data_IF_601096396739
#
_entry.id   IF_601096396739
#
_cell.length_a   1.000
_cell.length_b   1.000
_cell.length_c   1.000
_cell.angle_alpha   90.00
_cell.angle_beta   90.00
_cell.angle_gamma   90.00
#
_symmetry.space_group_name_H-M   'P 1'
#
loop_
_entity.id
_entity.type
_entity.pdbx_description
1 polymer ?
#
# COMPACT_ATOMS: atom_id res chain seq x y z
N UNK A 1 43.31 9.07 -13.94
CA UNK A 1 43.31 9.83 -12.29
C UNK A 1 43.23 8.69 -11.46
N UNK A 2 44.42 8.67 -10.53
CA UNK A 2 43.90 7.76 -9.37
C UNK A 2 43.18 8.61 -8.14
N UNK A 3 42.43 8.42 -7.65
CA UNK A 3 41.48 8.37 -6.44
C UNK A 3 42.34 9.32 -5.55
N UNK A 4 42.02 10.43 -4.80
CA UNK A 4 42.34 10.96 -3.80
C UNK A 4 42.40 10.60 -2.88
N UNK A 5 41.63 9.59 -2.47
CA UNK A 5 41.23 8.72 -1.05
C UNK A 5 41.82 7.25 -1.71
N UNK A 6 42.26 6.76 -2.28
CA UNK A 6 42.59 5.75 -2.58
C UNK A 6 43.83 5.24 -3.98
N UNK A 7 45.23 5.11 -2.98
CA UNK A 7 46.27 5.45 -3.30
C UNK A 7 46.94 4.46 -4.84
N UNK A 8 45.77 3.93 -4.79
CA UNK A 8 45.85 2.93 -5.93
C UNK A 8 44.35 3.28 -6.96
N UNK A 9 44.44 2.01 -8.12
CA UNK A 9 43.26 2.54 -9.29
C UNK A 9 42.69 1.35 -8.98
N UNK A 10 41.45 2.15 -8.26
CA UNK A 10 39.90 1.04 -8.76
C UNK A 10 39.12 1.22 -9.24
N UNK A 11 38.30 0.59 -9.98
CA UNK A 11 36.77 0.92 -10.75
C UNK A 11 35.91 2.13 -10.10
N UNK A 12 35.60 3.39 -10.67
CA UNK A 12 34.72 4.07 -10.07
C UNK A 12 33.47 3.68 -9.63
N UNK A 13 33.34 4.15 -8.38
CA UNK A 13 31.79 3.88 -8.04
C UNK A 13 31.08 4.65 -7.21
N UNK A 14 29.97 4.60 -6.73
CA UNK A 14 29.18 6.26 -5.85
C UNK A 14 29.19 5.58 -4.70
N UNK A 15 29.12 6.64 -3.79
CA UNK A 15 28.49 6.89 -2.63
C UNK A 15 27.20 7.29 -1.99
N UNK A 16 26.63 6.35 -1.50
CA UNK A 16 25.62 6.68 -0.96
C UNK A 16 25.58 6.90 0.30
N UNK A 17 25.00 8.34 0.51
CA UNK A 17 25.02 9.56 1.59
C UNK A 17 23.61 9.26 2.89
N UNK A 18 23.01 8.16 2.60
CA UNK A 18 21.51 7.61 3.54
C UNK A 18 21.78 6.19 3.79
N UNK A 19 21.25 6.11 4.80
CA UNK A 19 21.18 4.53 5.25
C UNK A 19 20.87 3.88 4.58
N UNK A 20 20.73 2.39 4.29
CA UNK A 20 20.12 1.56 3.52
C UNK A 20 18.95 0.97 3.61
N UNK A 21 18.74 1.04 4.70
CA UNK A 21 17.99 0.67 5.80
C UNK A 21 16.35 1.48 5.43
N UNK A 22 15.17 0.61 5.42
CA UNK A 22 14.08 1.16 5.76
C UNK A 22 13.93 1.69 7.11
N UNK A 23 14.55 2.82 7.23
CA UNK A 23 14.65 3.16 9.28
C UNK A 23 14.02 4.53 9.32
N UNK A 24 13.00 5.15 8.43
CA UNK A 24 12.63 6.21 8.51
C UNK A 24 14.21 7.63 8.85
N UNK A 25 15.08 7.29 7.96
CA UNK A 25 15.95 8.08 7.90
C UNK A 25 16.03 9.13 7.02
N UNK A 26 14.92 9.47 6.32
CA UNK A 26 14.40 10.55 5.34
C UNK A 26 13.82 11.48 6.76
N UNK A 27 13.45 11.20 7.69
CA UNK A 27 12.80 11.95 8.97
C UNK A 27 14.05 12.25 9.96
N UNK A 28 14.76 11.04 10.30
CA UNK A 28 15.44 11.14 11.42
C UNK A 28 17.26 11.52 11.03
N UNK A 29 17.63 11.48 9.65
CA UNK A 29 19.03 11.66 9.68
C UNK A 29 19.32 9.97 9.37
N UNK A 30 20.46 10.39 8.48
CA UNK A 30 21.41 9.33 8.43
C UNK A 30 22.77 9.61 8.75
N UNK A 31 22.94 10.69 9.34
CA UNK A 31 24.05 10.99 10.65
C UNK A 31 23.48 11.46 12.19
N UNK A 32 24.83 11.12 13.06
CA UNK A 32 24.42 11.49 14.54
C UNK A 32 24.01 12.69 14.32
N UNK A 33 24.73 13.71 13.68
CA UNK A 33 24.62 15.36 13.28
C UNK A 33 23.34 16.04 13.14
N UNK A 34 23.20 15.19 11.79
CA UNK A 34 21.53 15.36 11.13
C UNK A 34 20.37 15.23 12.33
N UNK A 35 21.03 14.14 12.78
CA UNK A 35 20.03 13.73 14.17
C UNK A 35 19.79 14.59 14.91
N UNK A 36 20.46 15.31 15.40
CA UNK A 36 20.61 15.87 16.89
C UNK A 36 19.98 17.45 16.35
N UNK A 37 19.89 17.59 14.80
CA UNK A 37 19.79 19.09 14.44
C UNK A 37 18.12 18.93 14.26
N UNK A 38 17.45 17.94 14.18
CA UNK A 38 16.13 17.92 14.27
C UNK A 38 15.45 17.54 15.23
N UNK A 39 16.50 17.33 16.61
CA UNK A 39 15.79 17.02 17.54
C UNK A 39 15.08 18.33 18.59
N UNK A 40 14.52 18.15 19.42
CA UNK A 40 14.18 18.88 20.43
C UNK A 40 14.93 18.86 21.81
N UNK A 41 16.00 19.40 21.78
CA UNK A 41 16.91 18.84 22.45
C UNK A 41 16.67 19.86 24.03
N UNK A 42 15.82 21.00 23.95
CA UNK A 42 15.67 21.57 25.11
C UNK A 42 14.62 21.59 26.03
N UNK A 43 13.31 20.24 25.37
CA UNK A 43 12.69 20.44 26.24
C UNK A 43 12.51 18.97 26.92
N UNK A 44 13.45 17.83 26.73
CA UNK A 44 13.94 16.72 26.84
C UNK A 44 12.57 15.98 27.24
N UNK A 45 11.60 15.94 26.04
CA UNK A 45 10.12 15.35 25.78
C UNK A 45 10.39 14.44 24.42
N UNK A 46 11.74 14.03 24.05
CA UNK A 46 12.17 13.32 23.14
C UNK A 46 11.39 13.57 21.78
N UNK A 47 10.91 15.11 21.70
CA UNK A 47 10.06 15.24 20.55
C UNK A 47 11.01 15.66 18.91
N UNK A 48 10.59 15.76 18.02
CA UNK A 48 11.14 16.62 17.23
C UNK A 48 10.72 18.00 16.82
N UNK A 49 12.14 18.84 16.59
CA UNK A 49 12.10 20.83 16.41
C UNK A 49 10.65 21.30 15.64
N UNK A 50 9.67 21.66 16.18
CA UNK A 50 8.36 22.22 15.70
C UNK A 50 9.03 23.71 14.99
N UNK A 51 8.45 23.86 13.66
CA UNK A 51 8.27 24.99 13.21
C UNK A 51 7.26 25.81 13.45
N UNK A 52 6.97 26.75 12.39
CA UNK A 52 5.79 27.56 12.56
C UNK A 52 4.20 26.43 12.77
N UNK A 53 3.48 27.40 13.49
CA UNK A 53 1.52 26.52 13.82
C UNK A 53 1.18 27.17 12.50
N UNK A 54 0.17 26.25 11.80
CA UNK A 54 -0.88 26.73 10.71
C UNK A 54 -2.03 27.45 11.62
N UNK A 55 -2.44 28.25 11.04
CA UNK A 55 -4.01 28.69 11.72
C UNK A 55 -4.75 27.17 11.85
N UNK A 56 -4.60 26.05 11.08
CA UNK A 56 -5.37 24.87 11.67
C UNK A 56 -5.02 24.24 12.97
N UNK A 57 -3.56 24.45 13.58
CA UNK A 57 -3.41 24.46 15.41
C UNK A 57 -2.06 23.10 14.56
N UNK A 58 -1.78 22.94 13.71
CA UNK A 58 -0.69 21.99 13.28
C UNK A 58 0.66 22.53 13.19
N UNK A 59 1.79 22.01 13.49
CA UNK A 59 2.73 22.60 13.36
C UNK A 59 3.48 22.11 12.16
N UNK A 60 3.85 22.74 11.35
CA UNK A 60 4.98 22.59 10.28
C UNK A 60 6.30 22.10 10.64
N UNK A 61 7.16 21.61 9.51
CA UNK A 61 8.61 21.32 9.76
C UNK A 61 9.53 22.93 10.56
N UNK A 62 10.77 22.74 10.87
CA UNK A 62 11.47 23.64 11.55
C UNK A 62 12.20 24.27 10.02
N UNK A 63 12.47 25.49 10.24
CA UNK A 63 13.58 25.71 9.47
C UNK A 63 14.86 25.49 9.31
N UNK A 64 15.49 25.35 8.43
CA UNK A 64 16.88 24.85 8.02
C UNK A 64 17.79 25.85 8.80
N UNK A 65 18.71 26.12 9.37
CA UNK A 65 20.00 27.14 9.65
C UNK A 65 20.93 26.83 8.90
N UNK A 66 21.06 27.89 8.01
CA UNK A 66 22.68 27.85 7.60
C UNK A 66 22.42 28.79 6.59
N UNK A 67 23.47 28.93 5.58
CA UNK A 67 23.41 29.68 4.05
C UNK A 67 22.60 29.46 3.08
N UNK A 68 21.73 30.35 2.58
CA UNK A 68 20.85 30.25 1.79
C UNK A 68 20.97 28.89 0.38
N UNK A 69 19.75 28.16 0.86
CA UNK A 69 19.38 26.97 0.30
C UNK A 69 18.21 27.31 -0.76
N UNK A 70 18.52 26.53 -2.29
CA UNK A 70 17.78 26.49 -3.01
C UNK A 70 16.01 26.85 -2.91
N UNK A 71 15.58 26.96 -2.13
CA UNK A 71 14.28 27.26 -1.52
C UNK A 71 13.78 28.77 -1.94
N UNK A 72 14.60 29.69 -1.80
CA UNK A 72 14.72 31.21 -2.39
C UNK A 72 15.34 31.04 -3.68
N UNK A 73 14.50 31.64 -4.70
CA UNK A 73 14.71 31.77 -6.25
C UNK A 73 15.05 33.49 -6.21
N UNK A 74 14.69 34.27 -5.32
CA UNK A 74 15.01 35.54 -5.35
C UNK A 74 15.12 35.85 -3.47
N UNK A 75 15.95 36.09 -2.90
CA UNK A 75 15.85 36.40 -1.58
C UNK A 75 14.99 37.34 -1.03
N UNK A 76 14.46 38.59 -2.23
CA UNK A 76 13.65 39.67 -1.90
C UNK A 76 12.42 39.38 -2.26
N UNK A 77 11.90 38.49 -2.73
CA UNK A 77 10.63 38.08 -3.74
C UNK A 77 10.36 36.99 -2.48
N UNK A 78 10.70 36.05 -1.40
CA UNK A 78 10.19 35.37 -0.13
C UNK A 78 10.72 35.17 0.45
N UNK A 79 10.72 35.36 1.51
CA UNK A 79 11.70 35.33 2.72
C UNK A 79 11.57 33.78 3.51
N UNK A 80 11.01 33.08 3.16
CA UNK A 80 10.49 31.80 3.73
C UNK A 80 11.62 30.98 3.39
N UNK A 81 12.39 30.55 4.58
CA UNK A 81 13.50 29.60 4.36
C UNK A 81 13.23 28.43 3.85
N UNK A 82 14.16 27.47 3.74
CA UNK A 82 13.63 25.93 3.29
C UNK A 82 13.13 25.26 4.52
N UNK A 83 12.56 23.93 4.67
CA UNK A 83 12.19 23.38 5.85
C UNK A 83 13.39 22.34 6.47
N UNK A 84 13.55 22.44 7.26
CA UNK A 84 14.82 21.47 7.75
C UNK A 84 13.53 19.62 8.30
N UNK A 85 14.66 18.85 7.47
CA UNK A 85 13.95 17.12 7.69
C UNK A 85 15.46 16.61 8.17
N UNK A 86 15.15 15.34 7.85
CA UNK A 86 16.45 14.56 7.82
C UNK A 86 16.55 14.03 6.94
N UNK A 87 16.07 14.28 5.44
CA UNK A 87 16.24 14.46 4.11
C UNK A 87 16.68 15.36 3.57
N UNK A 88 17.78 16.15 3.07
CA UNK A 88 17.81 17.57 2.30
C UNK A 88 16.91 17.82 1.01
N UNK A 89 16.57 16.72 0.38
CA UNK A 89 15.27 17.21 -0.60
C UNK A 89 14.03 17.29 -0.12
N UNK A 90 13.72 17.49 1.09
CA UNK A 90 12.22 17.43 1.66
C UNK A 90 11.60 18.57 1.04
N UNK A 91 12.48 19.39 0.59
CA UNK A 91 11.68 20.76 -0.32
C UNK A 91 11.94 21.02 -1.62
N UNK A 92 12.13 20.17 -2.23
CA UNK A 92 12.11 19.55 -3.86
C UNK A 92 10.56 20.07 -4.36
N UNK A 93 9.82 19.20 -3.66
CA UNK A 93 8.27 19.94 -3.99
C UNK A 93 7.44 19.42 -2.87
N UNK A 94 6.57 20.55 -2.85
CA UNK A 94 5.39 20.42 -2.34
C UNK A 94 5.05 18.96 -1.62
N UNK A 95 4.24 17.84 -2.72
CA UNK A 95 4.18 16.62 -1.97
C UNK A 95 4.85 16.25 -0.96
N UNK A 96 6.35 16.35 -1.68
CA UNK A 96 7.25 15.20 -0.92
C UNK A 96 7.36 16.30 0.82
N UNK A 97 7.42 17.63 1.11
CA UNK A 97 7.29 18.29 2.04
C UNK A 97 6.36 17.75 2.59
N UNK A 98 4.45 17.75 2.26
CA UNK A 98 3.55 17.20 2.84
C UNK A 98 3.73 16.20 3.39
N UNK A 99 4.46 14.89 2.74
CA UNK A 99 5.14 13.43 3.23
C UNK A 99 6.11 13.43 4.48
N UNK A 100 7.43 14.83 4.37
CA UNK A 100 7.57 15.10 5.75
C UNK A 100 7.21 15.51 6.90
N UNK A 101 6.21 16.51 6.49
CA UNK A 101 5.18 16.90 7.38
C UNK A 101 4.25 16.24 8.59
N UNK A 102 3.50 14.78 8.13
CA UNK A 102 2.93 13.69 7.80
C UNK A 102 3.91 13.00 9.26
N UNK A 103 4.71 12.46 8.61
CA UNK A 103 5.73 11.60 9.43
C UNK A 103 6.12 12.53 10.45
N UNK A 104 6.87 13.53 10.48
CA UNK A 104 7.38 14.15 11.82
C UNK A 104 6.34 14.77 12.69
N UNK A 105 4.73 15.26 12.30
CA UNK A 105 3.97 14.96 13.11
C UNK A 105 3.25 13.94 13.84
N UNK A 106 3.38 12.71 13.26
CA UNK A 106 3.00 11.33 13.65
C UNK A 106 4.04 10.63 15.00
N UNK A 107 5.42 11.01 14.63
CA UNK A 107 7.10 11.01 15.63
C UNK A 107 6.12 12.01 17.01
N UNK A 108 6.20 13.44 16.67
CA UNK A 108 5.35 13.80 18.21
C UNK A 108 4.40 13.47 18.71
N UNK A 109 3.39 12.99 18.03
CA UNK A 109 2.43 11.81 18.06
C UNK A 109 2.47 10.90 19.03
N UNK A 110 2.79 10.38 18.89
CA UNK A 110 3.81 9.00 19.15
C UNK A 110 4.64 9.35 20.59
N UNK A 111 5.67 9.93 20.48
CA UNK A 111 6.40 10.36 21.49
C UNK A 111 5.63 11.19 22.82
N UNK A 112 4.65 12.17 22.37
CA UNK A 112 3.64 12.79 23.61
C UNK A 112 2.94 11.24 24.25
N UNK A 113 2.78 10.73 23.64
CA UNK A 113 2.08 9.68 23.65
C UNK A 113 2.79 8.49 24.98
N UNK A 114 3.88 8.59 24.42
CA UNK A 114 4.65 7.40 25.37
C UNK A 114 4.87 8.24 26.74
N UNK A 115 5.69 9.59 26.63
CA UNK A 115 5.56 10.23 27.57
C UNK A 115 4.86 10.25 28.63
N UNK A 116 2.90 10.62 28.21
CA UNK A 116 2.46 10.43 29.31
C UNK A 116 1.90 8.69 29.83
N UNK A 117 2.24 7.61 29.02
CA UNK A 117 2.41 6.49 29.51
C UNK A 117 3.35 5.87 30.15
N UNK A 118 4.85 6.90 30.03
CA UNK A 118 5.67 6.28 30.81
C UNK A 118 6.34 7.20 31.43
N UNK A 119 6.10 8.57 32.60
CA UNK A 119 6.33 9.70 32.85
C UNK A 119 7.84 9.46 33.28
N UNK A 120 8.14 8.59 33.62
CA UNK A 120 10.10 7.66 34.06
C UNK A 120 10.80 8.01 33.21
N UNK A 121 10.36 7.95 31.61
CA UNK A 121 11.59 7.24 30.91
C UNK A 121 12.11 9.35 30.18
N UNK A 122 13.54 9.00 30.59
CA UNK A 122 13.93 10.21 29.78
C UNK A 122 13.54 11.00 28.24
N UNK A 123 14.39 11.82 27.65
CA UNK A 123 13.77 12.04 26.60
C UNK A 123 14.28 11.48 25.21
N UNK A 124 15.91 10.97 25.62
CA UNK A 124 16.40 9.98 24.61
C UNK A 124 15.45 8.60 24.58
N UNK A 125 15.24 7.73 25.69
CA UNK A 125 14.68 7.02 25.48
C UNK A 125 12.74 7.05 24.30
N UNK A 126 12.55 7.96 24.65
CA UNK A 126 11.12 8.25 24.12
C UNK A 126 11.64 8.83 22.79
N UNK A 127 12.44 9.12 22.40
CA UNK A 127 12.57 9.63 20.84
C UNK A 127 13.37 8.61 20.02
N UNK A 128 14.17 7.65 20.83
CA UNK A 128 14.33 5.89 20.08
C UNK A 128 13.05 5.11 20.01
N UNK A 129 12.52 5.05 21.27
CA UNK A 129 11.11 4.26 20.54
C UNK A 129 10.28 4.87 19.56
N UNK A 130 9.61 6.38 20.03
CA UNK A 130 8.98 6.99 18.99
C UNK A 130 9.74 6.60 17.51
N UNK A 131 10.81 6.76 16.93
CA UNK A 131 11.57 6.65 15.97
C UNK A 131 11.58 4.63 15.69
N UNK A 132 11.51 4.09 16.73
CA UNK A 132 11.96 2.81 16.32
C UNK A 132 10.05 1.88 15.83
N UNK A 133 9.16 2.82 16.31
CA UNK A 133 7.76 2.49 15.98
C UNK A 133 7.14 3.11 14.76
N UNK A 134 8.04 4.44 13.92
CA UNK A 134 7.83 4.78 12.79
C UNK A 134 8.73 3.95 11.84
N UNK A 135 9.76 4.06 12.41
CA UNK A 135 10.51 2.87 11.63
C UNK A 135 9.48 1.82 10.61
N UNK A 136 8.83 0.76 11.99
CA UNK A 136 8.35 0.03 11.42
C UNK A 136 6.71 0.20 10.94
N UNK A 137 6.24 1.04 11.02
CA UNK A 137 5.17 1.82 10.36
C UNK A 137 5.73 2.25 8.93
N UNK A 138 6.57 2.25 8.25
CA UNK A 138 7.18 2.88 7.41
C UNK A 138 7.32 1.33 6.55
N UNK A 139 7.72 0.42 7.04
CA UNK A 139 8.43 -0.88 6.92
C UNK A 139 6.68 -1.88 6.17
N UNK A 140 5.94 -1.38 7.23
CA UNK A 140 4.62 -2.18 7.40
C UNK A 140 4.01 -1.95 5.98
N UNK A 141 4.20 0.19 5.76
CA UNK A 141 3.40 0.27 4.49
C UNK A 141 4.05 0.15 3.84
N UNK A 142 5.19 0.20 3.28
CA UNK A 142 5.98 -0.50 2.37
C UNK A 142 5.79 -1.64 1.77
N UNK A 143 6.04 -2.32 2.06
CA UNK A 143 6.11 -4.29 1.97
C UNK A 143 4.49 -4.80 1.77
N UNK A 144 4.02 -4.13 2.91
CA UNK A 144 1.96 -5.05 2.63
C UNK A 144 1.23 -4.01 1.69
N UNK A 145 1.67 -2.65 1.70
CA UNK A 145 0.77 -1.96 1.00
C UNK A 145 1.18 -1.37 -0.24
N UNK A 146 2.52 -0.53 -0.41
CA UNK A 146 3.07 -0.12 -1.93
C UNK A 146 3.87 -1.53 -2.92
N UNK A 147 4.57 -2.19 -2.23
CA UNK A 147 5.39 -3.02 -2.76
C UNK A 147 4.71 -3.76 -3.42
N UNK A 148 3.25 -4.73 -2.76
CA UNK A 148 2.65 -5.24 -4.03
C UNK A 148 2.08 -4.74 -5.02
N UNK A 149 1.64 -3.95 -4.94
CA UNK A 149 0.91 -2.76 -6.41
C UNK A 149 1.98 -2.50 -7.41
N UNK A 150 3.26 -2.62 -6.47
CA UNK A 150 4.65 -2.01 -7.99
C UNK A 150 4.61 -3.29 -8.28
N UNK A 151 4.83 -4.13 -7.83
CA UNK A 151 5.34 -5.52 -8.23
C UNK A 151 4.10 -6.55 -9.23
N UNK A 152 2.88 -5.89 -8.70
CA UNK A 152 1.64 -6.49 -8.96
C UNK A 152 2.18 -6.04 -11.06
N UNK A 153 2.24 -4.70 -11.63
CA UNK A 153 2.42 -4.48 -12.55
C UNK A 153 3.48 -5.02 -13.68
N UNK A 154 4.47 -5.03 -12.91
CA UNK A 154 5.71 -6.22 -13.49
C UNK A 154 5.28 -7.57 -13.72
N UNK A 155 4.69 -8.49 -13.20
CA UNK A 155 4.38 -9.36 -12.97
C UNK A 155 3.35 -9.70 -14.29
N UNK A 156 2.07 -8.98 -14.00
CA UNK A 156 0.65 -9.16 -14.98
C UNK A 156 1.33 -8.67 -17.01
N UNK A 157 2.73 -8.40 -16.93
CA UNK A 157 3.22 -8.09 -18.45
C UNK A 157 4.35 -9.73 -18.96
N UNK A 158 4.07 -10.89 -18.40
CA UNK A 158 4.55 -11.93 -18.61
C UNK A 158 3.97 -13.10 -18.51
N UNK A 159 2.68 -13.58 -18.65
CA UNK A 159 2.18 -14.76 -19.08
C UNK A 159 0.60 -14.48 -19.51
N UNK A 160 1.05 -14.27 -20.88
CA UNK A 160 -0.56 -14.83 -21.49
C UNK A 160 0.18 -16.32 -21.78
N UNK A 161 0.80 -17.51 -21.03
CA UNK A 161 0.66 -18.68 -20.73
C UNK A 161 -0.75 -19.52 -21.32
N UNK A 162 -0.93 -19.55 -22.73
CA UNK A 162 -2.17 -20.68 -23.15
C UNK A 162 -2.32 -21.86 -22.18
N UNK A 163 -2.83 -22.07 -21.41
CA UNK A 163 -2.22 -23.19 -20.76
C UNK A 163 -4.00 -23.96 -21.05
N UNK A 164 -3.73 -24.72 -21.89
CA UNK A 164 -4.35 -26.23 -22.23
C UNK A 164 -4.91 -26.61 -21.25
N UNK A 165 -5.97 -26.87 -20.80
CA UNK A 165 -6.21 -27.59 -19.55
C UNK A 165 -6.15 -29.19 -19.70
N UNK A 166 -4.84 -29.79 -19.68
CA UNK A 166 -5.24 -31.51 -19.67
C UNK A 166 -5.73 -31.50 -18.11
N UNK A 167 -6.88 -32.52 -18.18
CA UNK A 167 -7.91 -32.33 -16.82
C UNK A 167 -7.32 -33.32 -16.16
N UNK A 168 -6.87 -32.99 -15.03
CA UNK A 168 -6.92 -34.12 -13.71
C UNK A 168 -7.79 -33.58 -13.19
N UNK A 169 -8.49 -34.77 -13.24
CA UNK A 169 -9.57 -35.24 -12.19
C UNK A 169 -9.76 -34.77 -10.32
N UNK A 170 -9.61 -34.01 -9.92
CA UNK A 170 -9.22 -33.69 -8.72
C UNK A 170 -11.16 -33.37 -8.31
N UNK A 171 -11.85 -34.32 -7.41
CA UNK A 171 -12.82 -34.12 -6.65
C UNK A 171 -12.75 -33.59 -5.56
N UNK A 172 -13.15 -32.15 -5.88
CA UNK A 172 -12.72 -31.02 -4.61
C UNK A 172 -14.54 -30.49 -5.01
N UNK A 173 -15.42 -30.45 -4.46
CA UNK A 173 -17.14 -29.34 -3.88
C UNK A 173 -16.62 -28.24 -4.08
N UNK A 174 -16.63 -27.42 -5.45
CA UNK A 174 -16.67 -25.81 -5.44
C UNK A 174 -18.02 -25.43 -5.53
N UNK A 175 -18.84 -24.89 -4.67
CA UNK A 175 -19.93 -24.27 -4.79
C UNK A 175 -19.68 -22.92 -5.59
N UNK A 176 -20.08 -22.90 -7.17
CA UNK A 176 -20.31 -21.86 -7.80
C UNK A 176 -21.60 -21.43 -8.04
N UNK A 177 -22.16 -20.13 -8.01
CA UNK A 177 -23.48 -19.35 -8.11
C UNK A 177 -23.18 -19.15 -9.85
N UNK A 178 -23.95 -19.11 -10.18
CA UNK A 178 -24.00 -18.50 -11.74
C UNK A 178 -23.30 -18.61 -13.29
N UNK A 179 -24.34 -19.22 -13.73
CA UNK A 179 -24.40 -20.15 -15.16
C UNK A 179 -24.33 -18.79 -16.00
N UNK A 180 -23.69 -19.03 -16.92
CA UNK A 180 -23.55 -18.65 -18.46
C UNK A 180 -22.97 -19.60 -19.38
N UNK A 181 -24.04 -20.61 -20.01
CA UNK A 181 -23.53 -21.19 -21.03
C UNK A 181 -23.76 -20.55 -22.39
N UNK A 182 -22.87 -20.99 -23.10
CA UNK A 182 -22.95 -20.80 -24.29
C UNK A 182 -22.48 -22.35 -25.25
N UNK A 183 -24.25 -22.80 -25.60
CA UNK A 183 -24.38 -24.49 -25.87
C UNK A 183 -23.72 -25.05 -27.24
N UNK A 184 -22.40 -25.76 -27.39
CA UNK A 184 -21.71 -26.38 -28.22
C UNK A 184 -22.59 -27.93 -28.39
N UNK A 185 -23.46 -27.98 -29.27
CA UNK A 185 -24.17 -28.96 -29.48
C UNK A 185 -22.81 -30.43 -29.70
N UNK A 186 -23.61 -31.46 -28.97
CA UNK A 186 -22.92 -32.36 -28.96
C UNK A 186 -23.47 -34.10 -27.93
N UNK A 187 -23.75 -34.52 -29.64
CA UNK A 187 -25.07 -35.65 -29.30
C UNK A 187 -24.17 -37.08 -28.63
N UNK A 188 -24.61 -37.19 -28.00
CA UNK A 188 -24.20 -38.85 -27.37
C UNK A 188 -25.51 -39.16 -26.30
N UNK A 189 -25.59 -40.64 -25.95
CA UNK A 189 -26.47 -41.49 -25.58
C UNK A 189 -27.06 -41.35 -24.53
N UNK A 190 -28.16 -41.16 -24.09
CA UNK A 190 -28.80 -41.12 -22.26
C UNK A 190 -29.12 -42.34 -22.00
N UNK A 191 -28.84 -43.39 -20.90
CA UNK A 191 -29.04 -43.90 -19.94
C UNK A 191 -29.24 -43.37 -18.72
N UNK A 192 -30.54 -43.11 -18.44
CA UNK A 192 -31.30 -41.96 -17.38
C UNK A 192 -32.23 -43.09 -16.85
N UNK A 193 -32.29 -43.69 -15.45
CA UNK A 193 -33.22 -44.28 -14.57
C UNK A 193 -33.63 -43.61 -13.93
N UNK A 194 -34.83 -43.17 -13.94
CA UNK A 194 -35.63 -42.05 -13.37
C UNK A 194 -36.41 -42.38 -12.07
N UNK A 195 -36.37 -41.87 -10.96
CA UNK A 195 -37.50 -41.49 -10.62
C UNK A 195 -38.61 -40.44 -10.41
N UNK A 196 -39.20 -40.45 -10.56
CA UNK A 196 -40.48 -39.24 -10.83
C UNK A 196 -40.00 -38.34 -9.47
N UNK A 197 -40.62 -36.56 -9.47
CA UNK A 197 -41.93 -35.95 -9.02
C UNK A 197 -42.06 -34.90 -9.64
N UNK A 198 -43.92 -35.06 -10.07
CA UNK A 198 -44.54 -34.15 -10.89
C UNK A 198 -43.92 -33.18 -10.57
N UNK A 199 -44.47 -32.16 -12.36
CA UNK A 199 -44.22 -30.89 -12.94
C UNK A 199 -45.63 -29.57 -12.60
N UNK A 200 -45.66 -29.06 -12.51
CA UNK A 200 -46.94 -28.18 -12.61
C UNK A 200 -45.79 -27.42 -13.79
N UNK A 201 -46.71 -28.13 -15.35
CA UNK A 201 -47.04 -27.43 -16.43
C UNK A 201 -47.80 -26.29 -16.90
N UNK A 202 -47.12 -25.00 -17.58
CA UNK A 202 -47.43 -23.79 -18.49
C UNK A 202 -47.12 -24.22 -19.66
N UNK A 203 -48.26 -24.67 -20.38
CA UNK A 203 -48.19 -25.15 -21.66
C UNK A 203 -47.54 -24.35 -22.86
N UNK A 204 -47.07 -24.70 -23.91
CA UNK A 204 -46.30 -24.68 -24.86
C UNK A 204 -47.65 -24.62 -26.00
N UNK A 205 -47.79 -23.73 -27.03
CA UNK A 205 -48.78 -23.82 -28.07
C UNK A 205 -47.99 -24.97 -29.50
N UNK A 206 -47.97 -25.99 -29.10
CA UNK A 206 -47.17 -27.03 -30.56
C UNK A 206 -48.17 -27.06 -31.38
N UNK A 207 -48.22 -27.06 -32.57
CA UNK A 207 -48.98 -27.25 -33.46
C UNK A 207 -48.98 -29.37 -33.69
N UNK A 208 -50.47 -29.85 -32.85
CA UNK A 208 -50.57 -31.34 -32.96
C UNK A 208 -51.30 -31.72 -33.76
N UNK A 209 -50.84 -32.17 -34.99
CA UNK A 209 -51.94 -33.44 -35.62
C UNK A 209 -52.55 -34.15 -34.26
N UNK A 210 -53.71 -34.13 -34.64
CA UNK A 210 -54.55 -35.00 -33.49
C UNK A 210 -55.18 -35.98 -34.21
N UNK A 211 -55.31 -37.38 -33.80
CA UNK A 211 -56.51 -38.64 -34.44
C UNK A 211 -56.53 -38.86 -33.24
N UNK A 212 -57.82 -38.60 -32.82
CA UNK A 212 -58.85 -40.00 -31.63
C UNK A 212 -58.94 -41.59 -32.67
N UNK A 213 -59.33 -42.11 -31.34
CA UNK A 213 -60.59 -42.79 -31.53
C UNK A 213 -60.82 -43.03 -30.05
N UNK A 214 -62.13 -42.80 -29.29
CA UNK A 214 -62.61 -42.75 -27.91
C UNK A 214 -63.20 -43.91 -27.52
N UNK A 215 -63.35 -44.24 -26.11
CA UNK A 215 -64.10 -44.90 -25.59
C UNK A 215 -64.45 -44.40 -23.98
N UNK A 216 -65.52 -43.53 -23.90
CA UNK A 216 -66.25 -42.84 -22.74
C UNK A 216 -66.33 -43.91 -21.19
N UNK A 217 -66.25 -43.04 -20.09
CA UNK A 217 -66.96 -44.12 -19.06
C UNK A 217 -66.99 -42.63 -17.93
N UNK A 218 -68.23 -42.35 -17.89
CA UNK A 218 -68.79 -41.60 -16.85
C UNK A 218 -69.35 -42.64 -15.83
N UNK A 219 -69.27 -41.74 -14.49
CA UNK A 219 -69.79 -42.38 -13.39
C UNK A 219 -71.50 -42.21 -13.02
N UNK A 220 -72.17 -43.25 -12.62
CA UNK A 220 -72.90 -43.36 -11.17
C UNK A 220 -74.61 -43.49 -12.02
N UNK A 221 -75.13 -44.28 -12.03
CA UNK A 221 -76.26 -45.04 -11.11
C UNK A 221 -76.79 -46.28 -11.11
#
# INVERSE_FOLDING_TARGET
>A
MTSLLMNSVFPREQINQLTSYIDASNVYGSSRHESEEVRDLASQRGLLRQGIVQRSGKPLLPFATGPPTECMRDENESPIPCFLAGDHRANEQLGLTAMHTVWFREHNRIATALLRLNPHWDGDTIYHEARKIVGAQMQHITYNHWLPKVRTTLLYRSTTLSHTLTKVRTTLLYRSTTLSHTLTKVRTTLLYRSTTLSHTLTKVRTTLLYRSTTLSHTLTK
#
